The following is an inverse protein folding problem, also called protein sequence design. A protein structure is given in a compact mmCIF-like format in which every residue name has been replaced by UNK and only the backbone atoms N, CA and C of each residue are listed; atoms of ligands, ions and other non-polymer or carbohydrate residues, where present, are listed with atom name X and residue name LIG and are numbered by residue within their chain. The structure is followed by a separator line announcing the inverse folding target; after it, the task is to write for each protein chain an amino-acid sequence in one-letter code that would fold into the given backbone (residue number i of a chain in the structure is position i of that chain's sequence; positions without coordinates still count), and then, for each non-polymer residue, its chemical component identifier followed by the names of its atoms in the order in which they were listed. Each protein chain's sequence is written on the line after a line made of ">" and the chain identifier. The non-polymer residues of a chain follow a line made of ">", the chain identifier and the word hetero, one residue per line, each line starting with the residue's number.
data_IF_061050365270
#
_entry.id   IF_061050365270
#
_cell.length_a   1.000
_cell.length_b   1.000
_cell.length_c   1.000
_cell.angle_alpha   90.00
_cell.angle_beta   90.00
_cell.angle_gamma   90.00
#
_symmetry.space_group_name_H-M   'P 1'
#
loop_
_entity.id
_entity.type
_entity.pdbx_description
1 polymer ?
#
# COMPACT_ATOMS: atom_id res chain seq x y z
N UNK A 1 25.72 3.20 -11.38
CA UNK A 1 24.97 3.59 -10.82
C UNK A 1 23.54 2.38 -10.48
N UNK A 2 24.16 2.40 -9.10
CA UNK A 2 22.70 1.32 -8.11
C UNK A 2 21.82 2.46 -8.37
N UNK A 3 20.46 2.41 -9.36
CA UNK A 3 19.02 2.61 -8.76
C UNK A 3 19.24 2.93 -7.77
N UNK A 4 18.18 4.29 -7.78
CA UNK A 4 17.34 4.46 -6.16
C UNK A 4 16.67 3.68 -5.34
N UNK A 5 17.03 3.18 -4.27
CA UNK A 5 16.48 2.06 -3.60
C UNK A 5 14.66 2.05 -3.91
N UNK A 6 14.44 0.93 -3.92
CA UNK A 6 12.99 0.88 -3.75
C UNK A 6 12.43 0.02 -2.07
N UNK A 7 11.85 0.84 -1.45
CA UNK A 7 11.87 0.09 0.17
C UNK A 7 10.40 -0.61 0.06
N UNK A 8 10.22 -1.86 -0.12
CA UNK A 8 8.82 -3.13 0.56
C UNK A 8 8.35 -2.95 1.56
N UNK A 9 7.61 -1.93 2.37
CA UNK A 9 7.05 -1.98 3.61
C UNK A 9 5.94 -3.08 3.88
N UNK A 10 5.78 -4.03 4.69
CA UNK A 10 5.41 -4.58 5.27
C UNK A 10 4.14 -4.44 6.38
N UNK A 11 3.50 -3.42 6.10
CA UNK A 11 2.44 -3.44 7.14
C UNK A 11 0.97 -3.90 7.25
N UNK A 12 1.17 -5.52 6.54
CA UNK A 12 -0.48 -6.23 6.58
C UNK A 12 -0.68 -6.59 7.73
N UNK A 13 -0.37 -6.70 8.96
CA UNK A 13 -0.49 -7.13 10.34
C UNK A 13 -1.53 -5.67 10.79
N UNK A 14 -1.07 -4.35 10.17
CA UNK A 14 -1.61 -3.40 10.73
C UNK A 14 -3.15 -3.36 10.32
N UNK A 15 -4.22 -4.24 11.21
CA UNK A 15 -5.89 -4.52 10.44
C UNK A 15 -6.76 -3.01 10.87
N UNK A 16 -6.47 -1.63 11.52
CA UNK A 16 -7.13 -0.51 11.50
C UNK A 16 -6.14 0.41 11.17
N UNK A 17 -7.28 1.29 10.36
CA UNK A 17 -6.62 2.56 9.83
C UNK A 17 -5.75 3.16 10.66
N UNK A 18 -5.80 3.78 11.70
CA UNK A 18 -5.64 4.88 12.81
C UNK A 18 -3.95 4.35 13.29
N UNK A 19 -4.08 2.94 13.69
CA UNK A 19 -2.22 2.21 14.13
C UNK A 19 -2.12 2.49 12.94
N UNK A 20 -2.48 2.01 11.17
CA UNK A 20 -1.55 1.82 10.15
C UNK A 20 -0.88 3.52 9.78
N UNK A 21 -1.64 4.68 10.23
CA UNK A 21 -1.57 6.35 9.43
C UNK A 21 -0.40 6.11 10.50
N UNK A 22 -0.22 5.99 11.92
CA UNK A 22 0.86 5.82 12.58
C UNK A 22 2.61 5.61 12.13
N UNK A 23 1.94 3.85 11.84
CA UNK A 23 3.36 3.04 11.15
C UNK A 23 3.87 3.73 10.02
N UNK A 24 3.14 4.18 9.29
CA UNK A 24 3.01 5.24 7.38
C UNK A 24 3.66 6.04 8.04
N UNK A 25 3.29 6.84 8.64
CA UNK A 25 4.02 8.45 9.32
C UNK A 25 5.58 7.92 9.69
N UNK A 26 5.73 7.08 10.90
CA UNK A 26 7.29 7.04 11.35
C UNK A 26 7.93 5.95 10.29
N UNK A 27 7.54 5.41 9.70
CA UNK A 27 8.24 4.20 8.60
C UNK A 27 8.81 5.29 7.61
N UNK A 28 7.65 5.92 6.67
CA UNK A 28 8.42 6.84 5.75
C UNK A 28 9.52 7.90 6.09
N UNK A 29 9.22 8.64 7.67
CA UNK A 29 10.16 9.59 8.02
C UNK A 29 11.23 8.76 8.41
N UNK A 30 11.78 7.72 9.17
CA UNK A 30 13.01 6.56 8.68
C UNK A 30 13.56 6.85 7.79
N UNK A 31 12.69 6.31 6.31
CA UNK A 31 13.29 6.17 4.85
C UNK A 31 13.60 7.19 4.50
N UNK A 32 13.16 8.63 4.85
CA UNK A 32 13.50 9.44 4.30
C UNK A 32 12.60 9.94 2.96
N UNK A 33 11.28 9.29 3.01
CA UNK A 33 10.26 8.86 1.42
C UNK A 33 8.80 9.93 1.96
N UNK A 34 9.06 10.91 0.47
CA UNK A 34 7.80 11.72 0.67
C UNK A 34 6.67 10.70 0.42
N UNK A 35 5.58 11.36 0.55
CA UNK A 35 4.28 10.89 0.09
C UNK A 35 4.00 10.96 -1.17
N UNK A 36 4.66 11.74 -1.95
CA UNK A 36 4.99 11.76 -3.68
C UNK A 36 5.64 10.61 -3.86
N UNK A 37 6.74 9.87 -3.67
CA UNK A 37 7.61 8.64 -3.66
C UNK A 37 6.93 7.66 -2.98
N UNK A 38 5.39 7.65 -2.37
CA UNK A 38 5.00 6.28 -1.79
C UNK A 38 3.82 6.09 -2.41
N UNK A 39 4.14 4.48 -2.69
CA UNK A 39 2.85 3.44 -3.60
C UNK A 39 2.15 2.71 -2.62
N UNK A 40 0.72 2.95 -1.94
CA UNK A 40 -0.02 2.12 -1.53
C UNK A 40 -0.54 0.55 -2.16
N UNK A 41 -0.01 -0.12 -1.03
CA UNK A 41 -1.24 -1.71 -1.44
C UNK A 41 -2.05 -1.91 -0.71
N UNK A 42 -3.66 -1.62 -0.67
CA UNK A 42 -4.60 -1.96 0.10
C UNK A 42 -5.11 -3.06 -0.28
N UNK A 43 -4.99 -4.51 0.58
CA UNK A 43 -5.52 -5.32 0.53
C UNK A 43 -6.78 -5.66 1.53
N UNK A 44 -7.91 -5.53 0.87
CA UNK A 44 -9.64 -5.51 1.61
C UNK A 44 -10.00 -6.92 2.18
N UNK A 45 -9.91 -7.34 3.36
CA UNK A 45 -10.79 -8.67 4.28
C UNK A 45 -12.07 -9.08 3.33
N UNK A 46 -12.06 -10.24 3.17
CA UNK A 46 -13.32 -10.47 2.13
C UNK A 46 -14.74 -10.71 3.47
N UNK A 47 -14.28 -11.00 4.16
CA UNK A 47 -15.54 -11.62 5.06
C UNK A 47 -15.96 -10.46 6.43
N UNK A 48 -15.06 -8.87 6.31
CA UNK A 48 -15.28 -8.00 6.74
C UNK A 48 -15.79 -6.22 6.11
N UNK A 49 -16.86 -5.98 5.58
CA UNK A 49 -17.50 -5.43 4.95
C UNK A 49 -17.68 -4.07 6.07
N UNK A 50 -17.26 -4.30 7.34
CA UNK A 50 -16.96 -2.90 8.38
C UNK A 50 -15.87 -2.23 8.19
N UNK A 51 -14.85 -3.34 8.06
CA UNK A 51 -13.53 -3.02 8.09
C UNK A 51 -13.10 -1.83 6.42
N UNK A 52 -13.59 -2.43 5.48
CA UNK A 52 -13.85 -1.76 4.51
C UNK A 52 -14.24 -0.69 4.61
N UNK A 53 -15.49 -0.22 5.11
CA UNK A 53 -15.88 1.53 5.49
C UNK A 53 -15.33 1.88 6.69
N UNK A 54 -14.43 1.45 7.67
CA UNK A 54 -13.60 2.20 7.86
C UNK A 54 -12.32 2.41 7.08
N UNK A 55 -11.93 1.17 6.19
CA UNK A 55 -10.81 1.89 5.32
C UNK A 55 -11.57 3.51 4.26
N UNK A 56 -12.64 3.46 3.87
CA UNK A 56 -12.96 4.20 3.19
C UNK A 56 -12.79 5.15 3.96
N UNK A 57 -13.63 5.55 4.83
CA UNK A 57 -13.57 6.56 5.79
C UNK A 57 -12.29 7.22 6.46
N UNK A 58 -11.44 6.44 6.41
CA UNK A 58 -9.87 6.92 7.00
C UNK A 58 -9.03 7.43 5.37
N UNK A 59 -9.63 6.88 4.27
CA UNK A 59 -8.96 7.26 3.14
C UNK A 59 -9.66 8.82 2.15
N UNK A 60 -11.02 9.03 2.74
CA UNK A 60 -11.51 10.28 2.57
C UNK A 60 -11.15 10.98 3.61
N UNK A 61 -11.09 10.99 5.13
CA UNK A 61 -10.12 11.84 6.07
C UNK A 61 -8.67 12.15 5.72
N UNK A 62 -8.51 12.09 4.43
CA UNK A 62 -6.94 12.75 4.08
C UNK A 62 -5.78 11.49 3.98
N UNK A 63 -6.01 10.19 4.05
CA UNK A 63 -5.37 9.18 4.40
C UNK A 63 -4.57 8.72 3.17
N UNK A 64 -5.38 9.46 2.25
CA UNK A 64 -5.22 8.64 0.48
C UNK A 64 -3.91 9.75 -0.12
N UNK A 65 -4.23 11.43 0.65
CA UNK A 65 -2.99 12.22 0.98
C UNK A 65 -1.46 11.82 0.72
N UNK A 66 -1.46 10.29 1.64
CA UNK A 66 0.16 10.04 1.73
C UNK A 66 0.55 8.87 0.68
N UNK A 67 -0.52 9.19 -0.30
CA UNK A 67 0.35 8.19 -1.62
C UNK A 67 0.19 8.63 -2.58
N UNK A 68 1.23 8.90 -3.62
CA UNK A 68 1.24 9.28 -5.44
C UNK A 68 -0.05 8.62 -5.61
N UNK A 69 -0.12 6.99 -5.47
CA UNK A 69 -0.81 6.04 -6.02
C UNK A 69 -1.03 5.12 -4.83
N UNK A 70 -2.39 4.48 -4.72
CA UNK A 70 -2.76 3.58 -3.82
C UNK A 70 -3.85 2.55 -4.89
N UNK A 71 -2.92 1.35 -5.02
CA UNK A 71 -3.77 -0.09 -5.43
C UNK A 71 -4.30 -0.79 -4.37
N UNK A 72 -5.56 -1.32 -4.69
CA UNK A 72 -6.90 -1.77 -4.05
C UNK A 72 -6.85 -2.99 -4.21
N UNK A 73 -6.90 -4.27 -3.38
CA UNK A 73 -6.87 -5.38 -3.82
C UNK A 73 -8.04 -5.83 -2.65
N UNK A 74 -8.60 -7.33 -3.47
CA UNK A 74 -9.51 -8.03 -3.04
C UNK A 74 -10.83 -7.61 -3.51
N UNK A 75 -11.90 -8.76 -2.55
CA UNK A 75 -12.97 -8.84 -2.91
C UNK A 75 -13.87 -7.27 -3.19
N UNK A 76 -13.99 -6.52 -2.00
CA UNK A 76 -14.48 -4.85 -2.12
C UNK A 76 -13.71 -4.09 -2.62
N UNK A 77 -12.60 -4.20 -3.15
CA UNK A 77 -12.06 -3.25 -4.09
C UNK A 77 -12.89 -2.33 -5.19
N UNK A 78 -13.43 -2.57 -5.89
CA UNK A 78 -14.12 -2.56 -6.79
C UNK A 78 -15.38 -1.61 -5.72
N UNK A 79 -15.96 -1.79 -5.14
CA UNK A 79 -16.74 -1.30 -3.81
C UNK A 79 -15.82 0.04 -3.25
N UNK A 80 -15.24 0.03 -3.50
CA UNK A 80 -14.30 1.02 -2.48
C UNK A 80 -13.73 2.17 -3.11
N UNK A 81 -13.29 1.91 -4.32
CA UNK A 81 -12.88 2.57 -5.42
C UNK A 81 -14.18 3.46 -5.46
N UNK A 82 -15.11 2.99 -6.12
CA UNK A 82 -16.40 3.41 -6.39
C UNK A 82 -16.82 4.63 -5.52
N UNK A 83 -16.87 4.25 -4.47
CA UNK A 83 -17.28 5.34 -3.21
C UNK A 83 -16.15 6.30 -3.05
N UNK A 84 -14.87 6.26 -3.66
CA UNK A 84 -13.71 6.95 -3.15
C UNK A 84 -13.97 8.13 -4.35
N UNK A 85 -14.89 7.63 -5.50
CA UNK A 85 -14.59 8.70 -7.04
C UNK A 85 -14.86 10.37 -6.61
N UNK A 86 -15.84 10.41 -5.46
CA UNK A 86 -16.05 11.66 -5.14
C UNK A 86 -15.11 12.38 -4.65
N UNK A 87 -14.44 12.18 -3.77
CA UNK A 87 -13.07 12.59 -3.07
C UNK A 87 -11.78 13.17 -4.22
N UNK A 88 -11.89 14.54 -3.81
CA UNK A 88 -10.71 14.52 -4.41
C UNK A 88 -9.44 13.69 -4.68
N UNK A 89 -8.35 13.59 -5.57
CA UNK A 89 -7.64 12.62 -5.75
C UNK A 89 -7.58 10.77 -6.07
N UNK A 90 -9.34 11.13 -6.07
CA UNK A 90 -9.82 9.50 -6.70
C UNK A 90 -9.15 9.17 -7.97
N UNK A 91 -8.55 9.55 -8.68
CA UNK A 91 -7.30 9.50 -9.60
C UNK A 91 -6.44 8.39 -9.78
N UNK A 92 -6.07 8.84 -7.98
CA UNK A 92 -4.64 7.82 -7.69
C UNK A 92 -5.02 6.41 -7.87
N UNK A 93 -6.33 6.14 -7.45
CA UNK A 93 -6.86 5.06 -6.95
C UNK A 93 -7.46 3.74 -8.16
N UNK A 94 -6.40 2.75 -7.79
CA UNK A 94 -6.26 1.78 -8.93
C UNK A 94 -6.70 0.11 -8.20
N UNK A 95 -7.87 -0.36 -9.03
CA UNK A 95 -8.15 -1.66 -8.67
C UNK A 95 -7.45 -2.79 -9.52
N UNK A 96 -6.71 -3.21 -8.67
CA UNK A 96 -5.56 -4.62 -9.07
C UNK A 96 -6.78 -5.97 -8.87
N UNK A 97 -6.73 -6.36 -10.12
CA UNK A 97 -7.62 -8.27 -10.37
C UNK A 97 -6.65 -8.98 -10.99
N UNK A 98 -6.77 -9.86 -10.19
CA UNK A 98 -6.40 -11.68 -10.69
C UNK A 98 -4.47 -11.21 -11.05
N UNK A 99 -3.98 -10.77 -10.54
CA UNK A 99 -2.51 -10.60 -10.58
C UNK A 99 -2.02 -11.17 -9.39
N UNK A 100 -0.72 -11.90 -9.87
CA UNK A 100 0.23 -12.87 -9.30
C UNK A 100 1.04 -11.73 -8.58
N UNK A 101 1.67 -12.01 -7.26
CA UNK A 101 2.23 -11.51 -6.58
C UNK A 101 3.69 -10.32 -6.85
N UNK A 102 4.40 -10.83 -7.63
CA UNK A 102 5.15 -10.62 -8.91
C UNK A 102 4.78 -9.52 -9.82
N UNK A 103 3.71 -9.54 -10.25
CA UNK A 103 2.73 -8.66 -11.45
C UNK A 103 2.57 -7.41 -10.49
N UNK A 104 1.78 -8.15 -9.44
CA UNK A 104 1.32 -6.34 -8.18
C UNK A 104 2.66 -5.68 -7.66
N UNK A 105 3.98 -6.33 -7.02
CA UNK A 105 5.21 -5.51 -6.52
C UNK A 105 5.65 -4.96 -7.84
N UNK A 106 5.95 -5.49 -9.29
CA UNK A 106 5.92 -4.21 -10.45
C UNK A 106 5.69 -3.51 -10.71
N UNK A 107 3.80 -3.50 -10.88
CA UNK A 107 3.14 -2.88 -11.23
C UNK A 107 3.50 -1.15 -9.30
N UNK A 108 3.56 -1.31 -8.74
CA UNK A 108 3.61 -1.39 -8.06
C UNK A 108 4.92 -0.06 -7.62
N UNK A 109 5.99 -0.70 -7.75
CA UNK A 109 7.58 -0.74 -7.80
C UNK A 109 7.80 0.80 -9.21
N UNK A 110 6.87 -0.33 -10.23
CA UNK A 110 7.14 1.25 -11.33
C UNK A 110 6.53 2.44 -11.17
N UNK A 111 5.60 2.35 -9.99
CA UNK A 111 4.93 3.32 -9.54
C UNK A 111 5.23 4.61 -8.51
N UNK A 112 6.55 4.10 -8.13
CA UNK A 112 7.65 4.63 -7.43
C UNK A 112 8.08 5.80 -8.41
N UNK A 113 8.65 5.23 -9.76
CA UNK A 113 9.23 6.00 -10.36
C UNK A 113 10.68 5.78 -10.40
N UNK A 114 11.38 6.05 -11.33
CA UNK A 114 12.97 6.14 -11.61
C UNK A 114 13.64 6.51 -10.02
N UNK A 115 13.31 7.56 -9.37
CA UNK A 115 14.02 8.02 -8.23
C UNK A 115 13.93 7.42 -7.11
N UNK A 116 13.32 6.38 -7.28
CA UNK A 116 12.84 5.20 -6.11
C UNK A 116 11.41 5.67 -5.11
N UNK A 117 11.91 4.91 -3.92
CA UNK A 117 10.67 5.31 -2.84
C UNK A 117 10.13 4.21 -1.97
N UNK A 118 8.85 4.44 -1.94
CA UNK A 118 8.16 3.43 -1.02
C UNK A 118 6.94 2.17 -1.38
N UNK A 119 7.50 1.05 -1.62
CA UNK A 119 5.30 0.75 -1.80
C UNK A 119 5.04 0.08 -0.02
N UNK A 120 4.00 0.58 0.14
CA UNK A 120 3.52 0.36 1.59
C UNK A 120 2.15 -0.53 1.36
N UNK A 121 1.90 -1.90 1.80
CA UNK A 121 0.78 -2.68 1.83
C UNK A 121 0.58 -2.71 3.24
N UNK A 122 -0.77 -2.69 3.26
CA UNK A 122 -1.11 -2.55 4.45
C UNK A 122 -3.03 -3.51 4.20
N UNK A 123 -3.57 -3.13 5.64
CA UNK A 123 -4.88 -3.93 5.13
C UNK A 123 -4.74 -5.59 6.03
N UNK A 124 -5.14 -6.57 4.62
CA UNK A 124 -5.41 -7.66 5.22
C UNK A 124 -4.33 -8.50 5.13
N UNK A 125 -3.78 -9.06 5.89
CA UNK A 125 -2.61 -10.33 6.02
C UNK A 125 -2.78 -11.67 4.89
N UNK A 126 -4.22 -12.03 5.46
CA UNK A 126 -4.64 -13.17 4.22
C UNK A 126 -4.42 -13.58 3.25
N UNK A 127 -4.38 -14.36 2.45
CA UNK A 127 -4.10 -14.40 1.43
C UNK A 127 -3.09 -13.45 -0.05
N UNK A 128 -3.72 -12.75 -0.61
CA UNK A 128 -2.80 -11.64 -1.22
C UNK A 128 -2.09 -10.85 -0.78
N UNK A 129 -2.02 -10.44 0.49
CA UNK A 129 -1.10 -10.44 1.59
C UNK A 129 0.06 -10.78 2.09
N UNK A 130 -0.41 -12.14 2.57
CA UNK A 130 0.64 -13.47 2.80
C UNK A 130 1.63 -13.53 1.40
N UNK A 131 1.07 -13.70 0.68
CA UNK A 131 1.85 -14.21 -1.15
C UNK A 131 2.49 -12.82 -1.36
N UNK A 132 2.21 -11.67 -0.90
CA UNK A 132 2.99 -10.35 -1.36
C UNK A 132 4.07 -10.59 -0.53
N UNK A 133 3.94 -10.50 0.83
CA UNK A 133 4.99 -10.93 1.38
C UNK A 133 5.54 -11.91 1.13
N UNK A 134 4.94 -12.72 1.57
CA UNK A 134 6.33 -14.21 0.77
C UNK A 134 7.27 -13.73 -0.14
N UNK A 135 6.65 -13.21 -1.15
CA UNK A 135 7.81 -12.95 -2.31
C UNK A 135 8.65 -11.65 -2.11
N UNK A 136 8.18 -10.65 -1.21
CA UNK A 136 9.00 -9.70 -1.31
C UNK A 136 10.20 -10.40 -0.19
N UNK A 137 9.96 -10.95 0.62
CA UNK A 137 10.89 -11.70 1.41
C UNK A 137 12.31 -12.64 0.49
N UNK A 138 11.61 -13.29 -0.45
CA UNK A 138 11.98 -14.38 -1.52
C UNK A 138 13.41 -13.21 -2.72
N UNK A 139 12.40 -12.43 -2.87
CA UNK A 139 13.12 -11.33 -3.97
C UNK A 139 14.01 -9.45 -3.58
N UNK A 140 13.88 -9.95 -1.81
CA UNK A 140 14.38 -8.54 -1.83
C UNK A 140 15.45 -8.55 -1.00
N UNK A 141 16.09 -7.64 -0.12
CA UNK A 141 16.80 -7.53 1.08
C UNK A 141 15.97 -7.23 2.04
N UNK A 142 16.55 -7.64 3.25
CA UNK A 142 15.85 -7.23 4.41
C UNK A 142 16.64 -5.65 4.87
N UNK A 143 15.82 -4.30 4.85
CA UNK A 143 16.49 -3.10 5.58
C UNK A 143 17.04 -3.42 7.17
N UNK A 144 18.22 -3.32 7.10
CA UNK A 144 18.78 -3.23 8.16
C UNK A 144 18.59 -1.68 8.77
N UNK A 145 18.41 -0.86 9.88
CA UNK A 145 19.03 0.34 10.51
C UNK A 145 20.44 0.56 10.36
N UNK A 146 21.01 0.84 9.65
CA UNK A 146 22.03 1.45 10.10
C UNK A 146 22.02 2.51 11.41
N UNK A 147 22.55 2.30 12.88
CA UNK A 147 22.85 2.96 13.67
C UNK A 147 23.76 4.04 13.56
#
# INVERSE_FOLDING_TARGET
>A
DVGAPCYLVNAFAANDPESTMLIHDDVLAALDVGPDSCVGLLSLRPDRGDRTLQWLDALRGGFLERFSRLYVLGLHARALAWRLRRVDDAARVEVMRGTRPAEITRAAVSGTGEAGGAVFGFGNIGGVGEALVAHWSEAGEPWEVTN
#
